data_IF_978904946035
#
_entry.id   IF_978904946035
#
_cell.length_a   1.000
_cell.length_b   1.000
_cell.length_c   1.000
_cell.angle_alpha   90.00
_cell.angle_beta   90.00
_cell.angle_gamma   90.00
#
_symmetry.space_group_name_H-M   'P 1'
#
loop_
_entity.id
_entity.type
_entity.pdbx_description
1 polymer ?
#
# COMPACT_ATOMS: atom_id res chain seq x y z
N UNK A 1 15.90 4.13 -5.07
CA UNK A 1 15.86 4.37 -3.25
C UNK A 1 16.49 5.59 -2.92
N UNK A 2 15.96 6.45 -2.72
CA UNK A 2 16.25 7.98 -2.35
C UNK A 2 16.14 8.51 -0.62
N UNK A 3 17.18 9.93 -0.50
CA UNK A 3 17.04 9.71 0.84
C UNK A 3 16.08 10.08 1.75
N UNK A 4 14.97 10.17 1.15
CA UNK A 4 13.68 10.55 1.30
C UNK A 4 12.62 9.06 1.73
N UNK A 5 13.18 7.97 0.94
CA UNK A 5 13.15 6.32 1.31
C UNK A 5 13.55 6.17 2.84
N UNK A 6 14.99 6.74 2.91
CA UNK A 6 15.80 6.24 3.91
C UNK A 6 15.37 7.07 5.30
N UNK A 7 14.35 8.17 4.99
CA UNK A 7 13.62 8.95 6.43
C UNK A 7 12.51 7.97 6.97
N UNK A 8 11.92 7.55 5.67
CA UNK A 8 10.47 6.84 5.95
C UNK A 8 10.87 5.56 7.09
N UNK A 9 12.13 4.85 6.59
CA UNK A 9 12.48 3.53 7.04
C UNK A 9 12.76 3.69 8.67
N UNK A 10 12.87 5.10 9.03
CA UNK A 10 13.66 5.51 10.22
C UNK A 10 12.82 5.32 11.13
N UNK A 11 11.21 5.97 10.73
CA UNK A 11 10.52 5.96 12.10
C UNK A 11 9.54 4.72 11.83
N UNK A 12 9.42 3.68 11.01
CA UNK A 12 9.27 2.57 11.44
C UNK A 12 9.63 1.38 11.57
N UNK A 13 10.81 1.75 12.00
CA UNK A 13 12.26 0.83 12.37
C UNK A 13 12.53 0.84 14.07
N UNK A 14 12.42 0.60 14.69
CA UNK A 14 12.59 0.94 16.67
C UNK A 14 13.79 -0.49 16.96
N UNK A 15 13.79 -1.08 15.80
CA UNK A 15 14.51 -2.10 15.65
C UNK A 15 15.37 -2.73 14.54
N UNK A 16 16.30 -3.80 15.13
CA UNK A 16 17.05 -4.32 13.85
C UNK A 16 16.31 -5.31 12.80
N UNK A 17 16.50 -4.77 11.27
CA UNK A 17 15.92 -5.38 10.47
C UNK A 17 16.93 -5.42 8.85
N UNK A 18 16.67 -6.54 8.09
CA UNK A 18 17.41 -6.89 7.15
C UNK A 18 16.74 -5.76 6.02
N UNK A 19 18.12 -5.47 5.79
CA UNK A 19 18.12 -4.84 3.93
C UNK A 19 18.21 -5.75 2.97
N UNK A 20 17.66 -5.37 1.46
CA UNK A 20 17.63 -6.39 0.88
C UNK A 20 19.08 -5.98 -0.01
N UNK A 21 19.95 -5.67 0.89
CA UNK A 21 21.35 -5.47 0.30
C UNK A 21 22.44 -6.45 0.35
N UNK A 22 23.26 -6.61 -0.38
CA UNK A 22 24.70 -7.73 -0.04
C UNK A 22 25.45 -7.33 -1.06
N UNK A 23 27.03 -7.71 -0.57
CA UNK A 23 28.15 -7.36 -0.67
C UNK A 23 29.05 -7.16 -2.05
N UNK A 24 28.81 -8.57 -2.65
CA UNK A 24 28.94 -7.91 -4.86
C UNK A 24 29.69 -6.62 -4.88
N UNK A 25 29.14 -5.70 -4.71
CA UNK A 25 29.34 -4.78 -4.79
C UNK A 25 28.45 -3.60 -3.98
N UNK A 26 27.93 -4.02 -2.88
CA UNK A 26 26.84 -3.32 -2.24
C UNK A 26 25.48 -3.16 -3.19
N UNK A 27 25.21 -4.10 -3.38
CA UNK A 27 23.67 -3.80 -4.62
C UNK A 27 22.75 -4.34 -3.85
N UNK A 28 21.51 -3.94 -4.17
CA UNK A 28 20.02 -3.89 -3.48
C UNK A 28 19.86 -5.36 -4.46
N UNK A 29 18.73 -6.40 -3.67
CA UNK A 29 18.45 -7.63 -4.54
C UNK A 29 17.66 -7.33 -5.94
N UNK A 30 17.78 -6.43 -6.19
CA UNK A 30 17.17 -5.98 -7.92
C UNK A 30 17.84 -5.35 -8.63
N UNK A 31 19.29 -5.91 -7.78
CA UNK A 31 20.62 -5.99 -8.90
C UNK A 31 20.65 -3.73 -8.82
N UNK A 32 20.43 -3.01 -8.79
CA UNK A 32 20.39 -1.48 -9.25
C UNK A 32 21.47 -1.22 -7.95
N UNK A 33 22.21 -0.45 -8.20
CA UNK A 33 23.26 0.11 -7.83
C UNK A 33 22.92 1.13 -6.52
N UNK A 34 23.34 1.01 -5.43
CA UNK A 34 23.50 1.59 -4.01
C UNK A 34 23.60 3.32 -3.94
N UNK A 35 22.96 4.38 -4.03
CA UNK A 35 22.67 5.41 -4.41
C UNK A 35 22.96 6.74 -3.03
N UNK A 36 22.52 5.91 -2.05
CA UNK A 36 22.50 6.81 -0.55
C UNK A 36 22.23 5.66 0.15
N UNK A 37 23.37 5.48 1.49
CA UNK A 37 22.76 4.90 2.61
C UNK A 37 23.45 5.28 3.38
N UNK A 38 23.21 5.79 5.09
CA UNK A 38 24.16 5.95 5.67
C UNK A 38 24.71 4.89 6.59
N UNK A 39 26.08 4.48 6.81
CA UNK A 39 27.06 3.73 7.61
C UNK A 39 26.61 3.79 8.56
N UNK A 40 26.24 2.71 9.69
CA UNK A 40 26.61 2.97 10.83
C UNK A 40 28.46 3.31 10.82
N UNK A 41 28.95 4.21 12.04
CA UNK A 41 30.19 4.44 12.08
C UNK A 41 31.30 3.06 12.29
N UNK A 42 32.14 3.04 11.76
CA UNK A 42 33.47 1.69 10.98
C UNK A 42 32.43 0.53 10.22
N UNK A 43 31.44 0.91 10.03
CA UNK A 43 30.59 -0.17 8.95
C UNK A 43 31.18 0.04 7.53
N UNK A 44 30.84 -0.56 6.30
CA UNK A 44 31.37 -2.15 6.32
C UNK A 44 32.36 -2.33 6.54
N UNK A 45 32.01 -3.71 8.01
CA UNK A 45 33.62 -3.94 8.73
C UNK A 45 33.88 -5.55 8.38
N UNK A 46 33.28 -6.31 7.63
CA UNK A 46 33.17 -7.38 7.26
C UNK A 46 33.78 -8.17 8.39
N UNK A 47 33.04 -8.32 9.51
CA UNK A 47 33.89 -9.15 10.52
C UNK A 47 33.68 -10.86 10.29
N UNK A 48 35.29 -11.12 10.64
CA UNK A 48 35.40 -12.57 10.29
C UNK A 48 35.07 -13.03 8.95
N UNK A 49 34.90 -11.88 7.90
CA UNK A 49 34.98 -12.67 6.42
C UNK A 49 33.65 -13.31 6.18
N UNK A 50 32.49 -12.88 6.69
CA UNK A 50 31.18 -13.78 6.24
C UNK A 50 29.95 -12.66 6.62
N UNK A 51 30.10 -11.16 6.31
CA UNK A 51 29.08 -10.30 6.66
C UNK A 51 28.78 -9.85 5.34
N UNK A 52 27.74 -10.45 4.41
CA UNK A 52 27.67 -10.21 3.07
C UNK A 52 25.93 -9.65 2.90
N UNK A 53 25.24 -9.64 4.23
CA UNK A 53 24.18 -9.14 4.12
C UNK A 53 23.63 -7.69 5.03
N UNK A 54 23.54 -6.48 4.40
CA UNK A 54 23.19 -5.46 5.04
C UNK A 54 21.79 -5.63 5.73
N UNK A 55 21.48 -4.73 6.84
CA UNK A 55 20.73 -4.85 7.87
C UNK A 55 20.41 -3.38 7.81
N UNK A 56 19.64 -2.37 8.90
CA UNK A 56 19.41 -1.30 9.07
C UNK A 56 19.21 -1.55 10.84
N UNK A 57 19.62 -0.70 11.38
CA UNK A 57 19.41 -0.15 13.01
C UNK A 57 19.66 1.04 13.03
N UNK A 58 18.63 1.39 14.24
CA UNK A 58 18.44 2.49 14.52
C UNK A 58 18.42 4.20 13.45
N UNK A 59 18.50 3.35 11.99
CA UNK A 59 18.28 4.10 10.90
C UNK A 59 19.57 4.03 10.10
N UNK A 60 20.61 3.70 10.50
CA UNK A 60 21.35 3.53 10.07
C UNK A 60 22.06 1.73 9.90
N UNK A 61 22.74 1.59 8.41
CA UNK A 61 23.52 0.38 7.81
C UNK A 61 24.87 -0.08 8.53
N UNK A 62 24.41 -1.66 8.28
CA UNK A 62 25.90 -2.47 9.19
C UNK A 62 25.58 -3.42 8.26
N UNK A 63 26.71 -4.27 7.88
CA UNK A 63 26.30 -5.92 7.84
C UNK A 63 27.04 -6.77 8.66
N UNK A 64 25.89 -8.14 8.23
CA UNK A 64 26.39 -9.12 9.56
C UNK A 64 25.78 -10.36 7.90
N UNK A 65 26.35 -11.77 8.84
CA UNK A 65 26.14 -12.84 8.02
C UNK A 65 24.83 -13.23 7.64
N UNK A 66 24.55 -13.26 6.60
CA UNK A 66 23.59 -13.53 6.18
C UNK A 66 22.43 -14.59 6.63
N UNK A 67 23.05 -15.55 7.61
CA UNK A 67 22.38 -16.91 8.39
C UNK A 67 22.10 -16.30 9.57
N UNK A 68 22.15 -14.83 9.93
CA UNK A 68 20.98 -13.95 11.04
C UNK A 68 19.88 -13.87 10.71
N UNK A 69 19.28 -14.41 12.01
CA UNK A 69 18.02 -14.13 12.59
C UNK A 69 17.34 -12.52 12.22
N UNK A 70 16.67 -12.05 11.38
CA UNK A 70 16.06 -10.73 11.64
C UNK A 70 14.84 -10.44 10.84
N UNK A 71 13.90 -9.38 11.17
CA UNK A 71 12.87 -9.44 10.89
C UNK A 71 13.33 -8.62 9.22
N UNK A 72 12.72 -8.87 8.41
CA UNK A 72 12.43 -8.03 7.10
C UNK A 72 11.35 -7.13 6.68
N UNK A 73 11.37 -6.36 5.60
CA UNK A 73 10.87 -5.76 4.75
C UNK A 73 10.44 -5.90 3.34
N UNK A 74 9.27 -5.94 2.70
CA UNK A 74 9.48 -6.06 1.25
C UNK A 74 9.19 -4.63 0.59
N UNK A 75 9.92 -4.32 -0.16
CA UNK A 75 9.68 -2.64 -1.05
C UNK A 75 8.93 -3.45 -2.48
N UNK A 76 8.01 -2.73 -2.98
CA UNK A 76 7.08 -2.74 -3.84
C UNK A 76 7.55 -1.26 -4.90
N UNK A 77 7.56 -0.81 -5.23
CA UNK A 77 7.49 -0.11 -5.89
C UNK A 77 5.76 0.14 -6.84
N UNK A 78 5.00 0.99 -5.81
CA UNK A 78 3.30 0.68 -6.22
C UNK A 78 3.29 1.38 -7.16
N UNK A 79 3.57 0.72 -8.23
CA UNK A 79 3.53 1.44 -10.10
C UNK A 79 1.72 1.54 -10.22
N UNK A 80 1.20 2.93 -9.84
CA UNK A 80 -0.12 3.24 -10.03
C UNK A 80 -0.95 3.36 -8.45
N UNK A 81 -1.47 4.17 -8.21
CA UNK A 81 -2.37 5.06 -7.21
C UNK A 81 -3.34 3.62 -6.77
N UNK A 82 -3.29 2.22 -6.39
CA UNK A 82 -4.59 2.08 -6.66
C UNK A 82 -5.37 2.27 -4.89
N UNK A 83 -6.30 3.18 -5.51
CA UNK A 83 -7.79 3.62 -4.84
C UNK A 83 -8.41 2.58 -4.32
N UNK A 84 -9.49 2.66 -3.52
CA UNK A 84 -10.74 1.55 -3.24
C UNK A 84 -11.94 2.73 -2.93
N UNK A 85 -12.54 2.65 -3.65
CA UNK A 85 -13.78 3.66 -2.85
C UNK A 85 -14.80 2.78 -2.49
N UNK A 86 -15.95 2.58 -1.42
CA UNK A 86 -16.92 1.75 -1.07
C UNK A 86 -18.40 2.79 -1.54
N UNK A 87 -19.42 2.63 -2.28
CA UNK A 87 -20.29 3.15 -2.51
C UNK A 87 -21.32 2.27 -2.03
N UNK A 88 -22.49 3.35 -1.69
CA UNK A 88 -23.48 2.73 -1.95
C UNK A 88 -24.75 2.97 -2.61
N UNK A 89 -25.37 2.78 -2.73
CA UNK A 89 -26.69 2.94 -3.78
C UNK A 89 -27.89 2.06 -3.54
N UNK A 90 -28.56 3.81 -3.51
CA UNK A 90 -30.13 3.43 -3.18
C UNK A 90 -30.84 2.46 -4.48
N UNK A 91 -31.35 1.74 -5.12
CA UNK A 91 -32.05 1.53 -6.36
C UNK A 91 -33.18 0.46 -5.88
N UNK A 92 -34.25 0.68 -6.77
CA UNK A 92 -35.42 -0.24 -7.09
C UNK A 92 -35.21 -1.40 -7.79
N UNK A 93 -33.98 -0.88 -8.89
CA UNK A 93 -33.59 -2.27 -10.02
C UNK A 93 -32.66 -3.00 -9.43
N UNK A 94 -32.06 -4.11 -9.92
CA UNK A 94 -30.87 -4.68 -9.53
C UNK A 94 -29.79 -4.29 -10.04
N UNK A 95 -29.09 -3.53 -9.20
CA UNK A 95 -27.65 -3.17 -9.08
C UNK A 95 -26.91 -4.35 -9.50
N UNK A 96 -26.70 -5.17 -9.87
CA UNK A 96 -25.47 -6.31 -10.14
C UNK A 96 -26.21 -6.77 -11.72
N UNK A 97 -27.14 -6.26 -12.15
CA UNK A 97 -26.92 -6.34 -13.35
C UNK A 97 -26.01 -5.68 -14.27
N UNK A 98 -25.40 -6.36 -15.61
CA UNK A 98 -24.41 -6.27 -16.12
C UNK A 98 -24.17 -4.61 -16.37
N UNK A 99 -25.46 -4.41 -17.47
CA UNK A 99 -25.92 -2.85 -18.28
C UNK A 99 -25.91 -1.76 -17.29
N UNK A 100 -26.80 -1.82 -15.90
CA UNK A 100 -27.10 -1.26 -15.02
C UNK A 100 -25.33 -0.85 -14.21
N UNK A 101 -24.78 -2.06 -13.89
CA UNK A 101 -23.44 -1.54 -12.97
C UNK A 101 -22.09 -0.91 -14.08
N UNK A 102 -22.79 -0.81 -15.50
CA UNK A 102 -22.04 -0.36 -16.50
C UNK A 102 -21.77 1.11 -16.32
N UNK A 103 -23.49 1.49 -16.55
CA UNK A 103 -24.19 2.70 -16.18
C UNK A 103 -23.29 3.18 -14.95
N UNK A 104 -23.05 2.55 -13.95
CA UNK A 104 -23.19 3.52 -12.53
C UNK A 104 -21.53 3.51 -12.69
N UNK A 105 -20.74 2.49 -13.47
CA UNK A 105 -19.36 2.65 -13.40
C UNK A 105 -18.99 3.62 -14.32
N UNK A 106 -19.56 4.40 -15.52
CA UNK A 106 -19.52 5.55 -16.00
C UNK A 106 -19.25 6.65 -15.61
N UNK A 107 -20.56 6.49 -14.64
CA UNK A 107 -21.02 7.87 -13.80
C UNK A 107 -20.36 8.54 -13.07
N UNK A 108 -19.45 7.24 -12.38
CA UNK A 108 -18.45 7.51 -10.91
C UNK A 108 -17.90 7.93 -11.99
N UNK A 109 -16.88 7.67 -12.96
CA UNK A 109 -15.71 7.58 -13.92
C UNK A 109 -15.54 9.42 -13.86
N UNK A 110 -16.89 9.80 -14.74
CA UNK A 110 -17.38 11.25 -14.83
C UNK A 110 -16.91 11.93 -13.46
N UNK A 111 -17.67 11.16 -12.84
CA UNK A 111 -17.44 12.33 -11.38
C UNK A 111 -16.11 12.88 -11.11
N UNK A 112 -15.26 11.16 -11.29
CA UNK A 112 -14.17 11.83 -10.54
C UNK A 112 -12.87 12.59 -11.75
N UNK A 113 -12.90 12.23 -12.55
CA UNK A 113 -12.83 12.61 -13.99
C UNK A 113 -12.72 14.38 -13.52
N UNK A 114 -14.11 15.24 -13.14
CA UNK A 114 -14.47 16.48 -12.93
C UNK A 114 -13.61 17.13 -11.39
N UNK A 115 -13.27 15.82 -10.47
CA UNK A 115 -12.72 16.61 -9.39
C UNK A 115 -11.09 16.34 -9.65
N UNK A 116 -10.74 15.81 -10.90
CA UNK A 116 -9.20 16.04 -11.52
C UNK A 116 -8.32 14.55 -11.25
N UNK A 117 -9.34 13.61 -11.64
CA UNK A 117 -8.79 12.47 -11.79
C UNK A 117 -8.47 12.21 -13.65
N UNK A 118 -7.23 12.13 -13.57
CA UNK A 118 -6.59 11.26 -15.12
C UNK A 118 -7.39 10.84 -15.74
N UNK A 119 -7.82 10.80 -17.08
CA UNK A 119 -8.51 10.66 -18.11
C UNK A 119 -8.17 8.82 -18.38
N UNK A 120 -6.90 8.67 -18.26
CA UNK A 120 -6.56 7.08 -18.36
C UNK A 120 -6.64 6.38 -16.88
N UNK A 121 -7.04 6.99 -16.27
CA UNK A 121 -7.90 6.36 -15.16
C UNK A 121 -8.72 4.72 -15.35
N UNK A 122 -8.29 3.54 -14.96
CA UNK A 122 -8.78 2.44 -15.40
C UNK A 122 -9.51 2.36 -13.58
N UNK A 123 -10.79 2.23 -14.08
CA UNK A 123 -11.60 1.93 -13.16
C UNK A 123 -12.67 -0.17 -13.21
N UNK A 124 -12.36 -0.36 -12.28
CA UNK A 124 -13.18 -1.74 -12.41
C UNK A 124 -13.79 -2.14 -10.40
N UNK A 125 -15.06 -3.06 -10.68
CA UNK A 125 -15.86 -3.34 -9.86
C UNK A 125 -14.81 -4.40 -8.91
N UNK A 126 -14.75 -4.61 -7.98
CA UNK A 126 -14.61 -5.63 -7.14
C UNK A 126 -15.17 -6.61 -6.53
N UNK A 127 -14.87 -7.97 -7.22
CA UNK A 127 -15.90 -9.11 -7.34
C UNK A 127 -15.39 -9.67 -6.24
N UNK A 128 -16.78 -9.93 -5.38
CA UNK A 128 -16.18 -10.76 -3.92
C UNK A 128 -16.16 -12.09 -4.52
N UNK A 129 -15.71 -13.32 -3.70
CA UNK A 129 -15.55 -15.05 -4.28
C UNK A 129 -16.92 -15.24 -5.11
N UNK A 130 -18.12 -14.92 -4.56
CA UNK A 130 -19.27 -14.99 -5.36
C UNK A 130 -19.07 -14.91 -6.76
N UNK A 131 -18.73 -13.74 -7.29
CA UNK A 131 -18.90 -12.93 -8.44
C UNK A 131 -19.32 -11.34 -8.54
N UNK A 132 -20.65 -10.95 -7.40
CA UNK A 132 -21.07 -10.29 -6.64
C UNK A 132 -20.30 -9.28 -6.43
N UNK A 133 -20.88 -7.92 -6.90
CA UNK A 133 -20.04 -6.92 -6.25
C UNK A 133 -21.14 -5.86 -5.51
N UNK A 134 -22.38 -5.90 -5.84
CA UNK A 134 -23.43 -5.42 -4.48
C UNK A 134 -23.69 -6.14 -3.53
N UNK A 135 -23.66 -5.96 -2.41
CA UNK A 135 -24.53 -6.81 -1.48
C UNK A 135 -25.49 -5.81 -0.40
N UNK A 136 -26.82 -6.48 -1.15
CA UNK A 136 -27.90 -5.71 -0.28
C UNK A 136 -27.93 -5.48 1.36
N UNK A 137 -27.69 -4.30 2.12
CA UNK A 137 -27.53 -3.77 3.34
C UNK A 137 -28.85 -4.86 4.08
N UNK A 138 -29.00 -5.27 5.14
CA UNK A 138 -29.88 -6.08 6.25
C UNK A 138 -30.28 -4.55 7.05
N UNK A 139 -31.40 -4.65 7.04
CA UNK A 139 -31.58 -3.62 8.16
C UNK A 139 -32.38 -4.29 9.72
N UNK A 140 -31.47 -4.35 10.50
CA UNK A 140 -31.67 -4.67 11.96
C UNK A 140 -32.61 -3.62 12.46
N UNK A 141 -33.48 -4.60 12.23
CA UNK A 141 -34.81 -3.86 13.13
C UNK A 141 -35.33 -4.19 14.31
N UNK A 142 -33.72 -4.40 15.07
CA UNK A 142 -33.86 -4.17 16.65
C UNK A 142 -33.01 -2.69 16.98
N UNK A 143 -34.12 -1.66 17.34
CA UNK A 143 -33.79 -0.79 18.13
C UNK A 143 -34.64 -0.10 18.05
N UNK A 144 -35.17 0.20 19.25
CA UNK A 144 -35.93 1.33 19.53
C UNK A 144 -35.11 1.76 20.30
N UNK A 145 -35.14 3.61 19.76
CA UNK A 145 -34.86 4.74 20.79
C UNK A 145 -33.75 5.38 19.72
N UNK A 146 -34.26 6.68 19.44
CA UNK A 146 -33.70 7.69 19.11
C UNK A 146 -32.21 8.15 18.82
N UNK A 147 -31.26 8.44 18.01
CA UNK A 147 -30.19 9.33 17.85
C UNK A 147 -30.57 9.45 16.20
N UNK A 148 -30.99 10.99 16.18
CA UNK A 148 -30.65 11.74 14.73
C UNK A 148 -29.20 11.65 14.93
N UNK A 149 -28.49 11.16 13.85
CA UNK A 149 -27.25 12.05 13.54
C UNK A 149 -26.76 12.55 12.14
N UNK A 150 -27.18 13.94 12.15
CA UNK A 150 -27.09 14.70 10.68
C UNK A 150 -26.54 13.88 9.71
N UNK A 151 -27.17 14.07 8.39
CA UNK A 151 -26.29 13.84 6.77
C UNK A 151 -25.20 15.11 7.10
N UNK A 152 -24.19 14.50 6.78
CA UNK A 152 -23.39 15.34 5.89
C UNK A 152 -23.15 14.64 4.42
N UNK A 153 -23.81 15.57 3.66
CA UNK A 153 -23.74 15.11 2.01
C UNK A 153 -22.08 15.09 1.91
N UNK A 154 -22.06 14.10 1.48
CA UNK A 154 -20.64 13.88 0.01
C UNK A 154 -21.20 14.59 -0.69
N UNK A 155 -21.48 16.12 -1.01
CA UNK A 155 -21.71 16.53 -2.47
C UNK A 155 -20.80 16.06 -3.08
N UNK A 156 -20.76 15.31 -4.31
CA UNK A 156 -19.99 15.37 -5.66
C UNK A 156 -20.19 16.37 -6.55
#
# INVERSE_FOLDING_TARGET
KDSTESGAVHNILTNSAWLGLFRDSWKWINETNMSTIMWVHGQPDNKNGNEDCGFLTNGQAADAPCSDTKPFFCYSDITGRKQTIRVKIQSKQNVNDPAFQAAILDKIKEKLMDHGMPENTTMNWLKQPGGVVFHKEEYDNNNNGTEKKTKESCDL
#
